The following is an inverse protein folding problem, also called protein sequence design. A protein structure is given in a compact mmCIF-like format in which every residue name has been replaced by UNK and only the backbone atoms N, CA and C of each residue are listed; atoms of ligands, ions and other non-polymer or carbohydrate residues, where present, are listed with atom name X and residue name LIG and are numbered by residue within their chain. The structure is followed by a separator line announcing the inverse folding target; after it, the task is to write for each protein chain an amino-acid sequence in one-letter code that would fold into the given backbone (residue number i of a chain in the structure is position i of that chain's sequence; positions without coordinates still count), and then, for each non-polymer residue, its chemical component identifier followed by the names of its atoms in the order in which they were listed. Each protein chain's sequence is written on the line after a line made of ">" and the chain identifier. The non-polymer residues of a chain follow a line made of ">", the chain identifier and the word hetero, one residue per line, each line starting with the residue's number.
data_IF_642733589588
#
_entry.id   IF_642733589588
#
_cell.length_a   1.000
_cell.length_b   1.000
_cell.length_c   1.000
_cell.angle_alpha   90.00
_cell.angle_beta   90.00
_cell.angle_gamma   90.00
#
_symmetry.space_group_name_H-M   'P 1'
#
loop_
_entity.id
_entity.type
_entity.pdbx_description
1 polymer ?
#
# COMPACT_ATOMS: atom_id res chain seq x y z
N UNK A 1 -11.90 -22.88 1.94
CA UNK A 1 -10.59 -21.95 1.71
C UNK A 1 -10.92 -20.85 1.85
N UNK A 2 -10.31 -20.28 2.43
CA UNK A 2 -10.30 -18.58 3.09
C UNK A 2 -9.76 -17.87 1.98
N UNK A 3 -10.20 -16.95 0.95
CA UNK A 3 -10.44 -16.39 0.15
C UNK A 3 -8.87 -15.67 0.39
N UNK A 4 -8.41 -14.86 -0.77
CA UNK A 4 -7.89 -13.67 -0.63
C UNK A 4 -8.25 -12.61 -0.11
N UNK A 5 -8.05 -11.74 0.40
CA UNK A 5 -8.73 -10.70 1.21
C UNK A 5 -7.24 -9.16 0.88
N UNK A 6 -7.40 -8.08 0.34
CA UNK A 6 -6.36 -7.03 0.08
C UNK A 6 -7.05 -5.86 0.81
N UNK A 7 -6.19 -5.21 1.56
CA UNK A 7 -6.39 -4.34 1.81
C UNK A 7 -5.61 -2.85 1.44
N UNK A 8 -6.38 -1.66 1.56
CA UNK A 8 -5.32 -0.33 1.88
C UNK A 8 -5.61 0.31 3.06
N UNK A 9 -4.51 0.90 3.39
CA UNK A 9 -4.45 1.89 4.56
C UNK A 9 -3.92 3.10 3.85
N UNK A 10 -4.65 4.20 3.85
CA UNK A 10 -3.89 5.49 3.44
C UNK A 10 -4.31 6.46 4.68
N UNK A 11 -3.67 7.42 5.05
CA UNK A 11 -3.88 8.65 5.35
C UNK A 11 -4.20 9.69 4.47
N UNK A 12 -4.89 10.91 4.76
CA UNK A 12 -5.01 12.10 3.47
C UNK A 12 -5.84 13.08 4.65
N UNK A 13 -5.52 14.35 3.96
CA UNK A 13 -5.86 16.35 4.50
C UNK A 13 -7.63 16.45 4.64
N UNK A 14 -8.01 16.73 5.14
CA UNK A 14 -9.20 17.22 4.45
C UNK A 14 -9.75 17.63 3.07
N UNK A 15 -8.81 18.05 2.43
CA UNK A 15 -8.56 18.54 1.03
C UNK A 15 -8.09 17.30 -0.08
N UNK A 16 -8.35 16.29 0.62
CA UNK A 16 -7.99 14.65 -0.05
C UNK A 16 -6.66 14.61 -0.22
N UNK A 17 -5.13 14.94 0.34
CA UNK A 17 -3.99 15.14 -0.49
C UNK A 17 -3.35 13.99 0.07
N UNK A 18 -2.72 13.57 -0.02
CA UNK A 18 -2.18 12.35 0.39
C UNK A 18 0.12 12.69 0.34
N UNK A 19 0.09 13.57 0.34
CA UNK A 19 1.79 14.68 0.52
C UNK A 19 1.28 15.39 0.70
N UNK A 20 2.93 16.46 1.36
CA UNK A 20 3.30 17.66 1.07
C UNK A 20 3.78 18.09 -0.22
N UNK A 21 3.69 18.87 -0.45
CA UNK A 21 4.42 19.61 -1.65
C UNK A 21 5.85 19.30 -2.08
N UNK A 22 6.25 18.30 -0.79
CA UNK A 22 8.06 18.18 -1.39
C UNK A 22 7.64 16.47 -1.84
N UNK A 23 6.46 16.15 -1.82
CA UNK A 23 6.49 14.73 -1.75
C UNK A 23 6.48 13.77 -0.71
N UNK A 24 6.67 14.06 0.71
CA UNK A 24 6.49 13.68 1.69
C UNK A 24 5.28 13.36 2.49
N UNK A 25 5.20 12.71 3.16
CA UNK A 25 3.87 12.29 4.08
C UNK A 25 4.08 12.96 5.84
N UNK A 26 5.54 12.36 5.88
CA UNK A 26 5.98 12.57 7.39
C UNK A 26 5.69 13.79 8.01
N UNK A 27 4.94 13.61 9.31
CA UNK A 27 4.40 14.86 10.13
C UNK A 27 2.96 15.29 10.07
N UNK A 28 2.65 14.38 8.93
CA UNK A 28 1.29 14.89 8.81
C UNK A 28 0.25 13.94 9.69
N UNK A 29 0.78 13.05 10.37
CA UNK A 29 -0.50 12.03 11.13
C UNK A 29 0.23 12.03 12.41
N UNK A 30 -0.75 11.64 13.32
CA UNK A 30 -0.10 11.57 15.05
C UNK A 30 0.28 10.35 15.10
N UNK A 31 0.56 10.27 16.59
CA UNK A 31 1.06 8.61 16.79
C UNK A 31 -0.38 7.58 17.48
N UNK A 32 -1.14 8.21 17.33
CA UNK A 32 -2.59 7.31 17.77
C UNK A 32 -2.81 6.43 16.20
N UNK A 33 -2.45 7.30 14.65
CA UNK A 33 -2.59 7.00 13.42
C UNK A 33 -1.37 6.17 13.33
N UNK A 34 -0.43 6.09 13.89
CA UNK A 34 1.23 4.99 13.73
C UNK A 34 0.45 3.85 14.28
N UNK A 35 -0.09 3.94 15.32
CA UNK A 35 -0.62 2.52 16.31
C UNK A 35 -1.39 2.03 15.60
N UNK A 36 -2.45 2.91 15.03
CA UNK A 36 -3.52 2.27 14.47
C UNK A 36 -3.01 1.34 12.95
N UNK A 37 -2.06 2.24 11.97
CA UNK A 37 -1.70 1.46 10.99
C UNK A 37 -0.57 0.02 11.77
N UNK A 38 0.45 0.16 12.80
CA UNK A 38 0.78 -1.16 13.17
C UNK A 38 -0.25 -2.10 13.65
N UNK A 39 -1.63 -1.79 13.90
CA UNK A 39 -2.52 -2.89 14.30
C UNK A 39 -2.81 -3.38 13.02
N UNK A 40 -3.18 -3.44 12.07
CA UNK A 40 -3.80 -2.82 10.52
C UNK A 40 -1.92 -3.60 9.87
N UNK A 41 -1.67 -3.36 10.27
CA UNK A 41 0.13 -4.56 9.88
C UNK A 41 0.03 -5.76 10.78
N UNK A 42 -0.27 -6.10 11.96
CA UNK A 42 -0.77 -7.42 12.57
C UNK A 42 -1.30 -8.07 12.14
N UNK A 43 -2.17 -7.86 11.55
CA UNK A 43 -3.33 -9.06 10.91
C UNK A 43 -3.53 -9.27 9.31
N UNK A 44 -1.79 -8.50 8.90
CA UNK A 44 -1.27 -9.07 7.25
C UNK A 44 -0.36 -10.07 7.14
N UNK A 45 -0.54 -10.77 6.67
CA UNK A 45 0.44 -11.79 5.95
C UNK A 45 1.68 -11.01 4.86
N UNK A 46 1.34 -9.92 4.47
CA UNK A 46 2.42 -9.19 3.55
C UNK A 46 1.69 -7.56 3.21
N UNK A 47 2.81 -6.99 3.15
CA UNK A 47 2.93 -5.53 3.35
C UNK A 47 3.34 -4.52 1.95
N UNK A 48 2.74 -4.74 1.04
CA UNK A 48 2.56 -4.00 -0.45
C UNK A 48 3.12 -2.72 -0.32
N UNK A 49 4.48 -1.76 -1.02
CA UNK A 49 4.53 -0.82 -1.16
C UNK A 49 5.57 -0.69 -2.22
N UNK A 50 5.13 0.67 -2.97
CA UNK A 50 5.75 0.79 -4.16
C UNK A 50 7.31 1.63 -3.80
N UNK A 51 7.98 1.51 -5.19
CA UNK A 51 9.37 2.21 -5.28
C UNK A 51 9.82 3.70 -5.09
N UNK A 52 8.61 4.06 -5.34
CA UNK A 52 8.43 6.08 -4.82
C UNK A 52 8.39 6.35 -3.15
N UNK A 53 7.55 5.45 -2.74
CA UNK A 53 7.20 5.77 -1.03
C UNK A 53 8.50 5.24 -0.73
N UNK A 54 9.09 4.40 -0.56
CA UNK A 54 10.66 3.98 -0.27
C UNK A 54 11.39 5.00 -0.68
N UNK A 55 11.39 5.40 -2.01
CA UNK A 55 12.04 7.02 -1.90
C UNK A 55 11.80 7.97 -1.58
N UNK A 56 10.63 8.01 -0.79
CA UNK A 56 10.19 10.16 -1.02
C UNK A 56 10.68 10.01 1.02
N UNK A 57 9.85 8.52 1.45
CA UNK A 57 9.51 8.58 3.16
C UNK A 57 10.70 7.84 3.53
N UNK A 58 10.88 6.69 2.80
CA UNK A 58 12.01 5.46 3.48
C UNK A 58 11.06 4.70 4.67
N UNK A 59 10.11 4.72 4.63
CA UNK A 59 9.25 4.54 5.79
C UNK A 59 9.51 3.01 6.37
N UNK A 60 9.76 2.84 7.55
CA UNK A 60 9.63 1.57 8.02
C UNK A 60 8.32 0.82 8.20
N UNK A 61 8.99 -0.62 7.56
CA UNK A 61 7.70 -1.53 7.48
C UNK A 61 7.48 -2.67 8.54
N UNK A 62 8.02 -2.74 9.83
CA UNK A 62 8.18 -3.32 11.29
C UNK A 62 7.35 -2.77 11.58
N UNK A 63 6.94 -3.42 12.58
CA UNK A 63 5.87 -2.83 13.83
C UNK A 63 6.47 -2.42 14.71
N UNK A 64 5.95 -1.18 15.47
CA UNK A 64 6.61 -0.10 16.75
C UNK A 64 6.11 -0.01 17.82
N UNK A 65 4.57 -0.05 17.94
CA UNK A 65 3.72 0.09 18.68
C UNK A 65 2.67 -1.05 18.98
N UNK A 66 2.95 -2.23 18.21
CA UNK A 66 2.11 -2.83 18.81
C UNK A 66 3.29 -4.03 18.95
N UNK A 67 2.79 -5.35 19.90
CA UNK A 67 3.71 -6.68 19.88
C UNK A 67 2.82 -7.29 19.35
N UNK A 68 3.64 -8.51 18.25
CA UNK A 68 3.02 -9.13 17.37
C UNK A 68 3.68 -10.53 17.61
N UNK A 69 3.39 -11.32 17.48
CA UNK A 69 4.48 -12.89 17.21
C UNK A 69 4.81 -12.85 15.46
N UNK A 70 3.49 -11.79 14.35
CA UNK A 70 3.71 -12.21 13.12
C UNK A 70 3.65 -10.60 12.85
N UNK A 71 4.74 -10.57 11.76
CA UNK A 71 5.03 -9.43 11.28
C UNK A 71 4.81 -9.34 9.46
N UNK A 72 4.19 -8.71 8.81
CA UNK A 72 3.96 -9.19 7.42
C UNK A 72 5.21 -8.72 6.54
N UNK A 73 5.51 -9.99 5.88
CA UNK A 73 6.49 -9.45 4.86
C UNK A 73 6.15 -8.16 4.03
N UNK A 74 7.43 -7.39 3.92
CA UNK A 74 7.61 -6.36 2.98
C UNK A 74 7.73 -6.58 1.62
N UNK A 75 6.86 -6.84 0.93
CA UNK A 75 6.61 -6.86 -0.90
C UNK A 75 7.03 -5.09 -1.05
N UNK A 76 8.07 -5.52 -2.37
CA UNK A 76 8.41 -4.23 -3.01
C UNK A 76 8.34 -4.22 -4.10
N UNK A 77 7.76 -3.39 -5.28
CA UNK A 77 6.92 -3.25 -6.27
C UNK A 77 8.31 -2.09 -7.06
N UNK A 78 9.01 -2.38 -7.82
CA UNK A 78 10.35 -1.72 -8.55
C UNK A 78 9.62 -1.70 -10.09
N UNK A 79 9.09 -0.86 -10.81
CA UNK A 79 8.32 -1.45 -12.53
C UNK A 79 10.03 -0.76 -12.63
N UNK A 80 10.47 0.13 -12.63
CA UNK A 80 11.85 0.80 -13.18
C UNK A 80 13.17 1.20 -12.09
N UNK A 81 14.06 1.01 -13.34
CA UNK A 81 15.22 0.99 -12.12
C UNK A 81 15.42 0.16 -10.88
N UNK A 82 16.26 1.23 -10.25
CA UNK A 82 16.29 0.07 -8.69
C UNK A 82 15.98 1.15 -7.38
N UNK A 83 16.46 0.60 -6.20
CA UNK A 83 16.15 1.09 -5.04
C UNK A 83 17.58 0.98 -4.61
N UNK A 84 18.22 1.99 -3.70
CA UNK A 84 19.41 2.48 -2.94
C UNK A 84 19.27 1.28 -1.56
N UNK A 85 20.42 0.80 -1.81
CA UNK A 85 20.59 -0.30 -0.82
C UNK A 85 20.53 -0.01 0.48
N UNK A 86 20.76 1.28 1.01
CA UNK A 86 20.71 1.68 2.24
C UNK A 86 19.42 2.19 2.80
N UNK A 87 18.16 1.40 2.54
CA UNK A 87 16.66 1.90 2.47
C UNK A 87 16.14 0.61 3.44
N UNK A 88 15.46 1.56 4.83
CA UNK A 88 15.05 0.83 5.92
C UNK A 88 14.66 -0.59 5.51
N UNK A 89 13.67 -0.82 4.61
CA UNK A 89 12.83 -1.98 4.66
C UNK A 89 13.80 -3.49 4.74
N UNK A 90 15.11 -3.10 3.60
CA UNK A 90 16.26 -3.91 3.47
C UNK A 90 17.22 -4.21 5.26
N UNK A 91 16.93 -3.36 5.89
CA UNK A 91 17.88 -3.33 7.15
C UNK A 91 17.11 -4.31 8.21
N UNK A 92 15.47 -3.51 8.65
CA UNK A 92 14.73 -3.51 9.87
C UNK A 92 13.43 -4.56 9.42
N UNK A 93 13.53 -5.10 8.57
CA UNK A 93 12.87 -6.19 8.43
C UNK A 93 13.28 -7.92 8.89
N UNK A 94 12.03 -8.37 9.71
CA UNK A 94 12.71 -10.06 10.27
C UNK A 94 12.89 -10.78 9.28
N UNK A 95 12.28 -10.86 8.15
CA UNK A 95 12.34 -11.46 7.00
C UNK A 95 12.51 -10.89 5.77
N UNK A 96 13.43 -11.56 5.01
CA UNK A 96 13.91 -10.88 3.70
C UNK A 96 12.82 -9.89 2.76
N UNK A 97 12.86 -9.06 2.84
CA UNK A 97 11.77 -8.46 1.55
C UNK A 97 11.62 -9.50 0.17
N UNK A 98 10.42 -9.52 -0.40
CA UNK A 98 10.22 -9.72 -1.23
C UNK A 98 10.20 -9.05 -2.57
N UNK A 99 10.95 -8.35 -3.65
CA UNK A 99 10.62 -7.52 -4.72
C UNK A 99 10.37 -8.11 -5.94
N UNK A 100 9.42 -7.79 -6.27
CA UNK A 100 8.87 -7.79 -7.44
C UNK A 100 9.81 -7.15 -8.75
N UNK A 101 10.33 -7.16 -10.08
CA UNK A 101 10.62 -6.13 -10.90
C UNK A 101 10.34 -6.81 -12.14
N UNK A 102 10.19 -5.91 -12.83
CA UNK A 102 10.45 -6.28 -14.96
C UNK A 102 11.13 -7.14 -15.60
N UNK A 103 11.44 -7.67 -16.03
CA UNK A 103 12.42 -8.14 -16.86
C UNK A 103 13.42 -6.83 -17.60
N UNK A 104 12.60 -5.91 -17.89
CA UNK A 104 13.46 -4.38 -18.29
C UNK A 104 14.64 -4.06 -17.45
N UNK A 105 14.23 -4.14 -16.06
CA UNK A 105 15.39 -4.03 -15.06
C UNK A 105 15.58 -5.12 -14.18
N UNK A 106 15.30 -6.07 -14.92
CA UNK A 106 16.04 -7.34 -14.02
C UNK A 106 17.50 -6.88 -13.50
N UNK A 107 18.37 -6.72 -14.33
CA UNK A 107 19.69 -6.82 -14.19
C UNK A 107 20.37 -6.11 -13.09
N UNK A 108 19.23 -4.52 -13.19
CA UNK A 108 19.82 -3.47 -12.63
C UNK A 108 19.31 -3.75 -10.76
N UNK A 109 18.22 -4.32 -10.84
CA UNK A 109 17.77 -4.78 -9.61
C UNK A 109 18.65 -5.87 -8.93
N UNK A 110 19.09 -7.15 -9.85
CA UNK A 110 20.35 -8.27 -9.19
C UNK A 110 21.33 -7.40 -8.88
N UNK A 111 21.72 -6.99 -9.68
CA UNK A 111 22.89 -6.20 -9.25
C UNK A 111 23.11 -5.75 -7.77
N UNK A 112 22.00 -4.94 -7.51
CA UNK A 112 21.95 -4.14 -6.22
C UNK A 112 21.75 -4.56 -4.98
N UNK A 113 20.42 -5.84 -5.29
CA UNK A 113 19.63 -5.80 -4.14
C UNK A 113 19.43 -7.28 -4.14
N UNK A 114 20.35 -8.37 -4.79
CA UNK A 114 20.13 -9.70 -4.57
C UNK A 114 20.49 -10.29 -2.94
N UNK A 115 21.57 -9.76 -2.47
CA UNK A 115 22.04 -9.86 -1.10
C UNK A 115 20.44 -9.54 0.15
N UNK A 116 20.31 -8.65 0.06
CA UNK A 116 19.08 -7.40 0.34
C UNK A 116 17.47 -8.30 0.07
N UNK A 117 17.12 -8.83 -0.74
CA UNK A 117 16.13 -9.06 -1.10
C UNK A 117 15.25 -10.73 -2.15
N UNK A 118 14.46 -11.35 -1.86
CA UNK A 118 14.48 -12.02 -2.60
C UNK A 118 13.48 -11.12 -3.80
N UNK A 119 13.97 -11.46 -5.25
CA UNK A 119 13.68 -10.90 -6.06
C UNK A 119 12.90 -12.08 -7.44
N UNK A 120 12.01 -11.50 -7.86
CA UNK A 120 11.09 -11.74 -8.58
C UNK A 120 10.96 -10.80 -9.59
N UNK A 121 11.49 -11.48 -11.08
CA UNK A 121 11.20 -10.99 -12.21
C UNK A 121 9.99 -11.09 -12.80
N UNK A 122 8.90 -10.13 -13.05
CA UNK A 122 7.82 -10.48 -14.06
C UNK A 122 8.17 -10.77 -15.51
N UNK A 123 7.24 -11.26 -16.43
CA UNK A 123 7.71 -10.49 -17.92
C UNK A 123 7.11 -9.55 -18.32
N UNK A 124 7.80 -9.00 -19.21
CA UNK A 124 6.70 -7.75 -19.61
C UNK A 124 7.37 -5.93 -18.91
N UNK A 125 6.63 -5.20 -19.29
CA UNK A 125 6.73 -4.03 -19.16
C UNK A 125 6.47 -3.27 -17.93
N UNK A 126 5.41 -4.16 -17.20
CA UNK A 126 4.26 -3.35 -16.01
C UNK A 126 4.32 -4.75 -14.57
N UNK A 127 4.04 -4.54 -13.80
CA UNK A 127 3.92 -5.25 -12.62
C UNK A 127 2.36 -4.98 -12.54
N UNK A 128 1.85 -6.12 -13.54
CA UNK A 128 0.43 -6.16 -12.81
C UNK A 128 -0.27 -6.78 -11.68
N UNK A 129 -1.31 -6.02 -11.33
CA UNK A 129 -1.42 -6.68 -10.03
C UNK A 129 -2.02 -8.19 -9.31
N UNK A 130 -2.52 -8.83 -10.54
CA UNK A 130 -3.37 -10.22 -10.49
C UNK A 130 -1.96 -11.12 -10.12
N UNK A 131 -1.35 -10.95 -11.18
CA UNK A 131 0.14 -12.11 -10.95
C UNK A 131 0.71 -11.64 -10.13
N UNK A 132 1.14 -10.16 -9.12
CA UNK A 132 1.39 -10.78 -7.69
C UNK A 132 0.91 -11.05 -6.88
N UNK A 133 -0.37 -10.99 -6.86
CA UNK A 133 -1.43 -11.40 -6.02
C UNK A 133 -1.29 -13.21 -6.41
N UNK A 134 -1.30 -13.24 -7.37
CA UNK A 134 -1.53 -14.75 -7.58
C UNK A 134 -0.21 -15.35 -7.10
N UNK A 135 1.14 -15.05 -6.95
CA UNK A 135 2.38 -15.30 -6.63
C UNK A 135 2.79 -15.31 -5.03
N UNK A 136 1.63 -14.10 -4.54
CA UNK A 136 2.00 -13.90 -3.15
C UNK A 136 0.96 -15.12 -2.67
N UNK A 137 0.10 -15.49 -2.93
CA UNK A 137 -0.99 -16.78 -2.47
C UNK A 137 -0.03 -17.66 -3.00
N UNK A 138 0.59 -18.31 -3.76
CA UNK A 138 1.50 -19.64 -4.34
C UNK A 138 2.22 -19.58 -2.97
N UNK A 139 2.66 -18.77 -2.35
CA UNK A 139 3.72 -18.59 -1.41
C UNK A 139 2.64 -18.31 0.06
N UNK A 140 1.49 -18.81 0.47
CA UNK A 140 1.11 -18.89 1.30
C UNK A 140 0.41 -17.04 2.05
N UNK A 141 0.56 -16.40 1.40
CA UNK A 141 0.42 -14.93 1.90
C UNK A 141 -1.27 -14.65 1.21
N UNK A 142 -2.32 -14.47 2.22
CA UNK A 142 -3.45 -14.66 1.86
C UNK A 142 -4.28 -13.44 2.40
N UNK A 143 -3.84 -12.40 3.53
CA UNK A 143 -4.10 -11.11 3.55
C UNK A 143 -3.00 -10.14 3.36
N UNK A 144 -3.38 -9.10 2.74
CA UNK A 144 -2.79 -8.59 1.57
C UNK A 144 -3.19 -6.98 2.28
N UNK A 145 -1.97 -6.25 2.81
CA UNK A 145 -1.99 -4.64 3.16
C UNK A 145 -1.39 -3.97 2.05
N UNK A 146 -1.93 -3.04 1.31
CA UNK A 146 -1.19 -1.80 0.72
C UNK A 146 -0.76 -0.83 1.29
N UNK A 147 0.08 -0.32 1.48
CA UNK A 147 0.71 1.15 2.25
C UNK A 147 0.80 2.28 0.82
N UNK A 148 0.61 1.60 -0.05
CA UNK A 148 0.83 3.10 -1.12
C UNK A 148 2.12 2.57 -2.53
N UNK A 149 2.39 3.66 -2.94
CA UNK A 149 1.44 4.97 -2.88
C UNK A 149 0.22 5.32 -3.85
N UNK A 150 0.14 6.40 -4.04
CA UNK A 150 -0.90 6.18 -5.01
C UNK A 150 -1.49 5.93 -6.57
N UNK A 151 -0.40 5.88 -7.08
CA UNK A 151 -0.20 5.07 -8.42
C UNK A 151 -0.45 3.42 -8.28
N UNK A 152 0.28 3.21 -7.19
CA UNK A 152 0.06 1.74 -7.31
C UNK A 152 -1.56 1.35 -6.19
N UNK A 153 -2.09 1.99 -5.54
CA UNK A 153 -3.29 2.30 -5.13
C UNK A 153 -4.18 1.89 -6.09
N UNK A 154 -4.45 3.07 -7.24
CA UNK A 154 -5.00 3.20 -8.46
C UNK A 154 -5.02 2.30 -9.55
N UNK A 155 -3.73 1.34 -9.47
CA UNK A 155 -3.98 -0.20 -10.29
C UNK A 155 -4.58 -1.74 -9.72
N UNK A 156 -4.58 -1.33 -8.63
CA UNK A 156 -5.72 -2.41 -8.13
C UNK A 156 -6.78 -2.26 -7.75
N UNK A 157 -7.36 -0.75 -6.96
CA UNK A 157 -8.97 -0.67 -7.41
C UNK A 157 -9.57 -0.72 -8.69
N UNK A 158 -8.57 0.07 -9.83
CA UNK A 158 -9.04 -0.04 -11.39
C UNK A 158 -9.57 -1.38 -11.71
N UNK A 159 -7.99 -2.82 -10.78
CA UNK A 159 -9.03 -3.88 -11.55
C UNK A 159 -9.59 -4.63 -10.57
N UNK A 160 -10.75 -3.62 -9.18
CA UNK A 160 -11.66 -4.37 -8.16
C UNK A 160 -10.73 -5.07 -7.27
N UNK A 161 -9.58 -5.04 -6.97
CA UNK A 161 -9.01 -6.19 -6.32
C UNK A 161 -8.87 -5.75 -4.96
N UNK A 162 -9.17 -4.52 -4.47
CA UNK A 162 -9.32 -4.22 -3.52
C UNK A 162 -10.69 -4.62 -2.50
N UNK A 163 -11.16 -5.19 -1.30
CA UNK A 163 -11.98 -5.74 -0.65
C UNK A 163 -12.35 -4.46 0.78
N UNK A 164 -11.38 -3.87 1.25
CA UNK A 164 -11.21 -2.85 2.20
C UNK A 164 -10.24 -1.60 2.07
N UNK A 165 -10.56 -0.68 2.61
CA UNK A 165 -10.09 0.86 3.06
C UNK A 165 -9.67 0.83 4.35
N UNK A 166 -8.70 0.97 4.80
CA UNK A 166 -8.68 2.12 6.18
C UNK A 166 -8.34 3.30 5.83
N UNK A 167 -9.06 3.93 6.17
CA UNK A 167 -8.58 5.88 5.84
C UNK A 167 -8.76 6.55 6.82
N UNK A 168 -7.36 7.37 7.61
CA UNK A 168 -7.30 8.18 8.28
C UNK A 168 -7.91 9.76 7.70
N UNK A 169 -8.39 10.57 8.25
CA UNK A 169 -8.18 11.91 7.79
C UNK A 169 -7.75 12.99 8.89
N UNK A 170 -6.63 13.94 8.87
CA UNK A 170 -5.69 14.47 9.48
C UNK A 170 -6.17 15.54 9.15
N UNK A 171 -6.06 16.42 10.41
CA UNK A 171 -6.69 17.92 10.52
C UNK A 171 -5.82 19.22 9.70
N UNK A 172 -5.74 18.59 8.70
CA UNK A 172 -4.97 19.62 7.60
C UNK A 172 -5.58 20.12 6.33
N UNK A 173 -4.90 20.67 5.45
CA UNK A 173 -5.61 21.35 4.74
C UNK A 173 -3.96 21.58 3.67
N UNK A 174 -3.76 21.22 2.69
CA UNK A 174 -2.41 21.51 1.74
C UNK A 174 -2.70 22.50 0.87
N UNK A 175 -4.20 22.95 0.12
CA UNK A 175 -4.47 23.90 -0.82
C UNK A 175 -3.96 23.49 -2.12
N UNK A 176 -2.64 22.87 -2.33
CA UNK A 176 -2.10 22.65 -3.52
C UNK A 176 -2.70 22.40 -4.96
N UNK A 177 -2.64 22.36 -5.75
CA UNK A 177 -3.40 21.40 -6.77
C UNK A 177 -2.12 20.57 -7.73
N UNK A 178 -2.88 19.73 -7.87
CA UNK A 178 -1.83 18.24 -8.85
C UNK A 178 -1.43 17.54 -7.64
N UNK A 179 -1.44 17.65 -6.62
CA UNK A 179 -1.10 16.98 -5.74
C UNK A 179 -1.74 15.45 -5.34
N UNK A 180 -1.28 14.25 -5.24
CA UNK A 180 -2.38 13.06 -5.27
C UNK A 180 -3.52 13.08 -4.52
N UNK A 181 -3.89 12.28 -4.66
CA UNK A 181 -4.72 11.73 -3.31
C UNK A 181 -4.85 10.14 -3.41
N UNK A 182 -5.74 9.36 -3.14
CA UNK A 182 -5.34 8.34 -2.25
C UNK A 182 -5.18 7.18 -3.57
N UNK A 183 -6.27 7.36 -4.77
CA UNK A 183 -5.48 7.29 -6.11
C UNK A 183 -4.65 7.97 -6.59
N UNK A 184 -3.45 7.65 -7.35
CA UNK A 184 -3.03 8.38 -8.17
C UNK A 184 -3.28 8.55 -9.81
N UNK A 185 -4.18 8.16 -10.00
CA UNK A 185 -4.31 8.14 -11.84
C UNK A 185 -4.75 9.26 -12.67
N UNK A 186 -4.50 9.20 -13.98
CA UNK A 186 -4.73 10.07 -14.55
C UNK A 186 -6.18 10.13 -15.35
N UNK A 187 -6.92 9.24 -14.67
CA UNK A 187 -8.00 8.82 -15.50
C UNK A 187 -9.42 8.87 -14.50
N UNK A 188 -10.07 9.16 -14.57
CA UNK A 188 -11.92 9.10 -13.81
C UNK A 188 -12.16 7.77 -13.57
N UNK A 189 -12.92 7.52 -12.40
CA UNK A 189 -13.48 6.03 -12.50
C UNK A 189 -14.54 6.40 -13.13
N UNK A 190 -15.16 5.31 -13.57
CA UNK A 190 -16.45 5.26 -14.43
C UNK A 190 -17.67 4.86 -13.47
N UNK A 191 -18.89 5.35 -13.35
CA UNK A 191 -19.80 4.67 -12.44
C UNK A 191 -20.14 5.49 -11.10
N UNK A 192 -20.33 6.14 -11.14
CA UNK A 192 -21.46 7.10 -10.05
C UNK A 192 -22.62 6.87 -9.53
N UNK A 193 -23.27 5.92 -10.33
CA UNK A 193 -25.09 5.62 -10.33
C UNK A 193 -25.23 4.84 -9.00
N UNK A 194 -24.03 4.01 -8.84
CA UNK A 194 -23.94 2.93 -6.99
C UNK A 194 -22.84 3.38 -6.58
N UNK A 195 -22.72 3.63 -5.38
CA UNK A 195 -22.41 3.21 -3.94
C UNK A 195 -21.43 2.28 -4.32
N UNK A 196 -20.29 1.78 -4.65
CA UNK A 196 -19.45 0.76 -4.25
C UNK A 196 -19.05 0.31 -2.91
N UNK A 197 -19.08 1.13 -1.85
CA UNK A 197 -18.17 1.54 -1.28
C UNK A 197 -19.16 1.71 0.34
N UNK A 198 -19.48 0.57 1.21
CA UNK A 198 -20.33 0.54 2.27
C UNK A 198 -19.39 1.03 3.69
N UNK A 199 -19.70 2.17 4.03
CA UNK A 199 -18.87 2.23 5.65
C UNK A 199 -19.25 1.68 7.33
N UNK A 200 -18.26 0.93 6.84
CA UNK A 200 -18.35 -0.31 8.24
C UNK A 200 -18.30 0.43 9.53
N UNK A 201 -17.16 0.97 9.83
CA UNK A 201 -16.68 1.58 11.01
C UNK A 201 -16.05 3.36 10.78
N UNK A 202 -16.41 4.26 11.70
CA UNK A 202 -16.03 5.54 12.11
C UNK A 202 -15.69 5.59 13.21
N UNK A 203 -14.85 6.11 13.34
CA UNK A 203 -14.01 6.28 14.85
C UNK A 203 -12.95 7.74 14.54
N UNK A 204 -13.35 8.14 15.89
CA UNK A 204 -12.87 9.73 16.31
C UNK A 204 -11.92 9.59 17.39
N UNK A 205 -10.44 9.94 17.15
CA UNK A 205 -9.65 9.57 17.97
C UNK A 205 -8.44 11.27 18.40
N UNK A 206 -8.98 11.94 19.21
CA UNK A 206 -8.48 13.38 19.05
C UNK A 206 -8.99 14.36 18.21
N UNK A 207 -8.09 15.01 17.03
CA UNK A 207 -8.43 15.29 15.57
C UNK A 207 -8.04 14.66 14.31
N UNK A 208 -8.31 13.54 14.99
CA UNK A 208 -8.46 12.58 13.23
C UNK A 208 -9.40 11.48 13.19
N UNK A 209 -10.15 11.20 11.95
CA UNK A 209 -10.88 10.38 11.78
C UNK A 209 -10.45 9.13 11.27
N UNK A 210 -10.74 8.22 12.06
CA UNK A 210 -10.67 6.39 11.85
C UNK A 210 -11.53 6.09 10.73
N UNK A 211 -11.97 5.98 9.73
CA UNK A 211 -12.95 5.08 8.85
C UNK A 211 -12.39 3.85 7.99
N UNK A 212 -13.47 2.82 8.41
CA UNK A 212 -12.77 1.23 7.41
C UNK A 212 -14.40 1.40 6.42
N UNK A 213 -14.00 1.17 5.28
CA UNK A 213 -14.76 1.08 3.86
C UNK A 213 -14.49 -0.58 3.73
N UNK A 214 -15.76 -1.44 3.41
CA UNK A 214 -15.53 -2.55 2.51
C UNK A 214 -16.33 -2.07 1.19
N UNK A 215 -16.16 -3.28 0.41
CA UNK A 215 -16.42 -3.03 -0.81
C UNK A 215 -17.41 -3.81 -1.18
N UNK A 216 -18.83 -3.37 -1.36
CA UNK A 216 -19.97 -3.92 -1.65
C UNK A 216 -19.87 -4.85 -2.97
N UNK A 217 -19.92 -5.90 -2.98
CA UNK A 217 -20.54 -7.30 -3.93
C UNK A 217 -21.51 -6.60 -4.39
N UNK A 218 -21.33 -6.53 -6.01
CA UNK A 218 -22.75 -6.66 -6.49
C UNK A 218 -23.98 -7.63 -6.31
N UNK A 219 -24.80 -7.32 -5.83
CA UNK A 219 -25.61 -8.43 -5.57
C UNK A 219 -26.34 -9.04 -7.40
N UNK A 220 -26.33 -8.26 -7.90
CA UNK A 220 -26.44 -8.69 -9.33
C UNK A 220 -25.16 -9.67 -10.74
N UNK A 221 -24.79 -10.08 -10.11
CA UNK A 221 -23.04 -10.38 -10.62
C UNK A 221 -23.20 -11.91 -9.68
N UNK A 222 -24.35 -12.85 -9.60
CA UNK A 222 -24.40 -13.86 -9.16
C UNK A 222 -24.79 -15.21 -10.33
#
# INVERSE_FOLDING_TARGET
>A
MSGRFVSVNMAMTLDGKVCRPDGKWYGLSSRNDKRRMDQIRSEADALIVGKNSLLNDDPVTHLRYVESEKEPRAIILVRTGTLPSDRKVFHFSKVKPLLFCTSKNESEVKSELTELAEIISLKGEDLDPEIILKELEKRGHSKILLEGGPRLNDSFFRKGLVDRLYLTIVPYFIGKSGLPSITGGGSAYHNFDKATWKLVSSEQLEQEVFLIYDKQNDPEVQ
#
